data_IF_129807067447
#
_entry.id   IF_129807067447
#
_cell.length_a   1.000
_cell.length_b   1.000
_cell.length_c   1.000
_cell.angle_alpha   90.00
_cell.angle_beta   90.00
_cell.angle_gamma   90.00
#
_symmetry.space_group_name_H-M   'P 1'
#
loop_
_entity.id
_entity.type
_entity.pdbx_description
1 polymer ?
#
# COMPACT_ATOMS: atom_id res chain seq x y z
N UNK A 1 12.67 31.90 -5.69
CA UNK A 1 12.27 30.32 -6.77
C UNK A 1 12.35 29.17 -5.59
N UNK A 2 11.05 29.11 -5.15
CA UNK A 2 11.02 27.50 -4.05
C UNK A 2 11.70 26.59 -5.09
N UNK A 3 12.50 25.69 -4.32
CA UNK A 3 13.23 24.59 -5.26
C UNK A 3 11.99 23.48 -5.42
N UNK A 4 11.92 23.00 -6.67
CA UNK A 4 10.94 22.10 -6.67
C UNK A 4 11.09 20.59 -6.24
N UNK A 5 11.16 20.64 -4.76
CA UNK A 5 11.45 19.72 -3.95
C UNK A 5 10.19 18.07 -4.39
N UNK A 6 11.00 17.56 -4.79
CA UNK A 6 10.51 15.64 -5.00
C UNK A 6 9.22 15.64 -4.04
N UNK A 7 8.42 14.70 -4.47
CA UNK A 7 7.30 13.77 -3.43
C UNK A 7 8.35 12.85 -2.65
N UNK A 8 9.46 12.24 -3.34
CA UNK A 8 10.06 11.48 -2.24
C UNK A 8 10.93 12.31 -1.36
N UNK A 9 11.87 13.84 -2.07
CA UNK A 9 12.32 14.24 -0.84
C UNK A 9 11.46 14.91 0.40
N UNK A 10 10.13 15.32 -0.09
CA UNK A 10 8.93 15.75 1.23
C UNK A 10 8.86 14.35 2.21
N UNK A 11 8.65 13.79 1.13
CA UNK A 11 8.59 12.32 2.18
C UNK A 11 9.63 12.09 3.46
N UNK A 12 11.09 12.22 2.84
CA UNK A 12 11.87 12.17 3.71
C UNK A 12 12.34 12.77 4.34
N UNK A 13 11.73 14.04 4.62
CA UNK A 13 11.79 15.01 5.76
C UNK A 13 10.55 15.17 6.00
N UNK A 14 9.62 13.83 6.38
CA UNK A 14 8.59 14.25 7.42
C UNK A 14 9.11 12.54 8.02
N UNK A 15 9.93 11.70 8.02
CA UNK A 15 10.62 10.86 8.41
C UNK A 15 10.83 10.76 10.11
N UNK A 16 11.67 12.12 10.33
CA UNK A 16 11.61 12.09 11.89
C UNK A 16 10.50 12.27 12.92
N UNK A 17 9.73 13.16 11.87
CA UNK A 17 8.20 13.42 12.50
C UNK A 17 6.96 12.41 12.95
N UNK A 18 7.29 11.38 11.81
CA UNK A 18 6.42 10.18 11.72
C UNK A 18 7.44 9.30 13.11
N UNK A 19 8.40 9.02 12.64
CA UNK A 19 9.10 8.10 13.90
C UNK A 19 8.47 8.35 15.61
N UNK A 20 8.50 9.72 15.57
CA UNK A 20 8.01 10.60 17.14
C UNK A 20 7.13 10.35 17.26
N UNK A 21 6.01 9.94 16.56
CA UNK A 21 4.54 9.78 16.77
C UNK A 21 4.12 8.25 17.19
N UNK A 22 5.31 7.25 16.38
CA UNK A 22 4.63 5.76 15.95
C UNK A 22 4.00 5.08 17.29
N UNK A 23 4.34 5.30 18.39
CA UNK A 23 3.85 4.93 19.69
C UNK A 23 2.21 5.31 19.41
N UNK A 24 2.30 6.71 19.33
CA UNK A 24 0.83 7.32 19.33
C UNK A 24 0.02 6.32 18.15
N UNK A 25 0.53 6.53 17.07
CA UNK A 25 0.06 5.98 16.20
C UNK A 25 -0.77 4.57 16.20
N UNK A 26 0.23 3.26 16.80
CA UNK A 26 -0.34 2.53 16.99
C UNK A 26 -1.01 2.29 18.56
N UNK A 27 -1.16 3.20 19.54
CA UNK A 27 -1.72 3.88 20.77
C UNK A 27 -3.52 4.09 20.41
N UNK A 28 -3.33 5.21 19.44
CA UNK A 28 -4.71 5.58 18.44
C UNK A 28 -5.58 4.67 17.63
N UNK A 29 -4.64 4.08 16.83
CA UNK A 29 -5.22 3.04 16.37
C UNK A 29 -5.41 3.82 14.87
N UNK A 30 -5.22 4.76 14.31
CA UNK A 30 -5.47 5.67 13.59
C UNK A 30 -4.20 6.59 13.07
N UNK A 31 -3.30 7.44 11.94
CA UNK A 31 -2.83 8.55 11.90
C UNK A 31 -3.40 9.42 12.59
N UNK A 32 -2.42 10.27 13.16
CA UNK A 32 -2.73 11.72 13.38
C UNK A 32 -3.18 12.80 12.68
N UNK A 33 -4.31 13.66 13.25
CA UNK A 33 -4.95 14.57 12.08
C UNK A 33 -3.33 15.58 11.15
N UNK A 34 -2.69 15.64 12.09
CA UNK A 34 -1.65 16.71 11.60
C UNK A 34 -1.14 15.77 10.97
N UNK A 35 -0.20 14.86 10.89
CA UNK A 35 0.50 14.30 10.17
C UNK A 35 0.03 13.50 8.51
N UNK A 36 -1.38 13.17 8.95
CA UNK A 36 -2.36 13.21 7.50
C UNK A 36 -2.46 14.18 6.53
N UNK A 37 -2.84 15.38 7.12
CA UNK A 37 -2.31 16.92 6.70
C UNK A 37 -0.95 17.11 5.76
N UNK A 38 0.24 17.15 6.77
CA UNK A 38 1.72 16.97 6.28
C UNK A 38 1.57 15.90 4.80
N UNK A 39 1.42 14.75 4.78
CA UNK A 39 1.05 13.73 3.85
C UNK A 39 0.87 14.55 2.63
N UNK A 40 -0.72 15.10 2.64
CA UNK A 40 -1.37 15.20 1.82
C UNK A 40 -0.24 16.53 1.31
N UNK A 41 -0.39 17.24 1.79
CA UNK A 41 0.63 18.68 1.10
C UNK A 41 1.93 18.10 0.70
N UNK A 42 2.36 17.14 1.32
CA UNK A 42 3.46 16.31 0.42
C UNK A 42 3.31 15.70 -0.50
N UNK A 43 2.13 15.61 -1.22
CA UNK A 43 1.55 14.91 -2.26
C UNK A 43 1.23 13.82 -2.59
N UNK A 44 1.88 13.31 -1.01
CA UNK A 44 1.61 11.30 -1.25
C UNK A 44 0.61 10.96 -1.81
N UNK A 45 -0.72 11.43 -1.43
CA UNK A 45 -1.63 11.31 -1.89
C UNK A 45 -2.23 11.49 -3.47
N UNK A 46 -1.28 12.05 -3.96
CA UNK A 46 -1.39 12.30 -5.37
C UNK A 46 -0.52 11.85 -6.13
N UNK A 47 0.43 10.47 -5.90
CA UNK A 47 0.88 10.26 -6.49
C UNK A 47 0.82 9.38 -8.10
N UNK A 48 -0.64 9.03 -7.75
CA UNK A 48 -1.27 7.66 -9.29
C UNK A 48 -2.23 8.91 -9.25
N UNK A 49 -2.29 9.97 -8.96
CA UNK A 49 -3.05 10.89 -10.24
C UNK A 49 -3.08 11.73 -11.34
N UNK A 50 -3.77 11.76 -11.78
CA UNK A 50 -3.40 12.06 -13.33
C UNK A 50 -2.56 13.75 -13.14
N UNK A 51 -1.63 14.30 -13.90
CA UNK A 51 -1.60 15.74 -13.90
C UNK A 51 -2.65 16.25 -13.91
N UNK A 52 -3.32 16.34 -15.15
CA UNK A 52 -4.46 16.69 -15.60
C UNK A 52 -5.29 17.11 -14.43
N UNK A 53 -5.46 16.53 -13.32
CA UNK A 53 -6.44 16.52 -12.20
C UNK A 53 -5.63 17.31 -11.06
N UNK A 54 -4.25 17.79 -11.40
CA UNK A 54 -3.21 18.38 -10.34
C UNK A 54 -2.26 17.44 -9.57
N UNK A 55 -2.14 16.07 -10.11
CA UNK A 55 -1.74 14.95 -9.99
C UNK A 55 -0.37 14.96 -10.45
N UNK A 56 0.81 14.40 -9.45
CA UNK A 56 1.92 14.20 -9.71
C UNK A 56 2.36 12.56 -11.11
N UNK A 57 1.25 11.76 -11.26
CA UNK A 57 1.59 10.58 -12.45
C UNK A 57 2.83 10.26 -12.00
N UNK A 58 3.07 10.03 -10.95
CA UNK A 58 4.53 9.51 -10.79
C UNK A 58 4.63 7.84 -10.96
N UNK A 59 5.88 7.48 -11.73
CA UNK A 59 6.56 6.83 -12.19
C UNK A 59 6.37 5.75 -10.84
N UNK A 60 6.60 4.68 -11.53
CA UNK A 60 5.84 2.85 -10.07
C UNK A 60 7.04 3.00 -9.29
N UNK A 61 8.65 3.60 -9.86
CA UNK A 61 9.60 3.04 -9.26
C UNK A 61 9.55 4.63 -8.42
N UNK A 62 9.21 6.01 -8.75
CA UNK A 62 9.07 7.15 -7.66
C UNK A 62 7.97 6.29 -6.16
N UNK A 63 6.60 5.72 -6.63
CA UNK A 63 5.75 5.46 -5.65
C UNK A 63 6.73 5.02 -4.61
N UNK A 64 6.83 3.21 -5.57
CA UNK A 64 7.55 2.54 -4.16
C UNK A 64 8.71 3.08 -3.30
N UNK A 65 9.32 3.87 -4.63
CA UNK A 65 10.84 4.41 -3.19
C UNK A 65 9.84 5.61 -2.34
N UNK A 66 9.12 6.13 -2.54
CA UNK A 66 8.65 6.80 -1.21
C UNK A 66 7.67 6.10 -0.52
N UNK A 67 7.06 5.15 -0.87
CA UNK A 67 6.03 3.88 0.43
C UNK A 67 7.34 3.68 0.80
N UNK A 68 8.47 3.10 0.25
CA UNK A 68 9.27 2.71 1.12
C UNK A 68 9.94 3.66 2.32
N UNK A 69 10.28 4.40 2.06
CA UNK A 69 10.68 5.75 3.01
C UNK A 69 9.68 5.81 3.72
N UNK A 70 8.52 6.17 3.50
CA UNK A 70 7.41 6.19 4.71
C UNK A 70 7.38 4.89 5.37
N UNK A 71 7.38 3.31 5.04
CA UNK A 71 7.58 2.35 5.95
C UNK A 71 8.37 2.00 6.76
N UNK A 72 9.46 2.98 6.68
CA UNK A 72 10.80 2.95 7.12
C UNK A 72 10.52 3.70 8.34
N UNK A 73 10.04 4.54 8.31
CA UNK A 73 9.87 5.42 9.34
C UNK A 73 8.64 5.22 10.40
N UNK A 74 7.45 4.36 9.82
CA UNK A 74 6.60 3.79 10.49
C UNK A 74 5.91 2.85 9.14
N UNK A 75 5.11 1.33 9.46
CA UNK A 75 4.51 0.82 8.79
C UNK A 75 3.59 1.14 8.72
N UNK A 76 2.27 1.54 9.94
CA UNK A 76 1.28 1.89 9.74
C UNK A 76 1.14 3.37 8.85
N UNK A 77 1.89 4.15 8.32
CA UNK A 77 2.08 5.46 8.14
C UNK A 77 2.03 4.95 6.20
N UNK A 78 3.37 3.99 6.16
CA UNK A 78 3.95 3.73 4.87
C UNK A 78 2.28 2.64 3.88
N UNK A 79 1.51 2.06 5.11
CA UNK A 79 0.40 1.59 4.41
C UNK A 79 -1.00 2.50 4.35
N UNK A 80 -1.02 3.75 5.00
CA UNK A 80 -1.84 4.37 4.78
C UNK A 80 -1.69 5.22 3.41
N UNK A 81 -0.23 5.59 3.21
CA UNK A 81 -0.03 6.17 1.92
C UNK A 81 -0.03 5.02 0.90
N UNK A 82 0.34 4.23 0.78
CA UNK A 82 0.01 3.15 -0.44
C UNK A 82 -1.65 2.77 -0.50
N UNK A 83 -2.42 2.96 0.16
CA UNK A 83 -4.15 2.91 -0.01
C UNK A 83 -4.47 4.29 -0.67
N UNK A 84 -3.79 5.08 -0.09
CA UNK A 84 -4.49 6.74 -0.85
C UNK A 84 -3.93 6.72 -1.78
N UNK A 85 -2.77 6.85 -2.13
CA UNK A 85 -1.54 6.48 -3.67
C UNK A 85 -2.81 6.12 -4.08
N UNK A 86 -2.40 4.47 -4.66
CA UNK A 86 -2.89 3.84 -5.21
C UNK A 86 -4.25 3.60 -5.43
N UNK A 87 -5.29 4.39 -4.60
CA UNK A 87 -6.57 5.07 -4.98
C UNK A 87 -6.55 5.39 -5.89
N UNK A 88 -5.61 6.82 -5.97
CA UNK A 88 -5.65 8.05 -6.97
C UNK A 88 -5.80 7.47 -8.58
N UNK A 89 -5.32 5.75 -8.67
CA UNK A 89 -5.14 5.73 -10.04
C UNK A 89 -7.03 5.88 -10.52
N UNK A 90 -8.20 5.40 -9.87
CA UNK A 90 -9.42 5.33 -10.00
C UNK A 90 -9.68 6.77 -10.96
N UNK A 91 -9.08 7.85 -10.71
CA UNK A 91 -9.24 9.26 -11.33
C UNK A 91 -9.15 9.24 -12.56
N UNK A 92 -8.31 8.21 -13.18
CA UNK A 92 -8.10 7.77 -14.78
C UNK A 92 -9.25 6.95 -15.03
N UNK A 93 -10.27 6.14 -14.33
CA UNK A 93 -11.45 5.72 -15.11
C UNK A 93 -12.44 6.52 -15.15
N UNK A 94 -12.77 7.72 -14.21
CA UNK A 94 -13.66 8.28 -14.16
C UNK A 94 -13.83 9.37 -15.39
N UNK A 95 -15.24 9.49 -15.46
CA UNK A 95 -15.97 11.17 -16.91
C UNK A 95 -14.85 11.90 -15.87
N UNK A 96 -14.81 12.87 -17.21
CA UNK A 96 -13.53 14.01 -16.79
C UNK A 96 -14.55 14.58 -15.75
N UNK A 97 -15.53 15.21 -15.28
CA UNK A 97 -16.61 15.92 -14.96
C UNK A 97 -16.42 15.43 -13.37
N UNK A 98 -16.29 13.75 -13.35
CA UNK A 98 -16.22 13.04 -11.62
C UNK A 98 -15.08 13.09 -10.82
N UNK A 99 -13.94 12.86 -12.50
CA UNK A 99 -12.86 13.00 -11.56
C UNK A 99 -12.21 14.31 -11.29
N UNK A 100 -12.80 15.41 -12.06
CA UNK A 100 -13.03 17.01 -11.27
C UNK A 100 -13.28 16.95 -9.97
N UNK A 101 -14.64 16.71 -9.88
CA UNK A 101 -15.44 16.98 -8.97
C UNK A 101 -14.92 16.32 -7.16
N UNK A 102 -14.15 15.07 -7.92
CA UNK A 102 -13.57 14.24 -6.54
C UNK A 102 -11.88 14.35 -6.34
N UNK A 103 -11.42 14.81 -7.45
CA UNK A 103 -9.73 14.83 -7.44
C UNK A 103 -9.38 15.88 -7.39
N UNK A 104 -9.85 16.69 -8.33
CA UNK A 104 -10.09 18.38 -8.74
C UNK A 104 -10.22 19.66 -7.74
N UNK A 105 -10.77 19.07 -6.53
CA UNK A 105 -11.14 20.17 -5.81
C UNK A 105 -10.22 20.55 -4.95
N UNK A 106 -9.21 20.18 -4.71
CA UNK A 106 -8.55 20.20 -3.61
C UNK A 106 -7.14 19.43 -3.85
N UNK A 107 -6.00 19.54 -3.58
CA UNK A 107 -4.53 19.43 -3.58
C UNK A 107 -4.49 18.25 -2.39
N UNK A 108 -5.19 18.61 -1.37
CA UNK A 108 -5.27 17.92 -0.48
C UNK A 108 -6.03 16.42 0.02
N UNK A 109 -6.78 16.68 -1.27
CA UNK A 109 -8.17 15.40 -1.28
C UNK A 109 -7.68 14.35 -1.26
N UNK A 110 -7.71 13.36 -0.08
CA UNK A 110 -7.74 12.11 0.12
C UNK A 110 -9.02 10.52 -0.10
N UNK A 111 -8.56 9.99 -1.02
CA UNK A 111 -9.40 8.87 -1.64
C UNK A 111 -9.03 7.37 -1.02
N UNK A 112 -9.41 6.66 -0.61
CA UNK A 112 -9.51 5.25 0.01
C UNK A 112 -10.47 4.67 0.01
N UNK A 113 -10.35 2.96 -0.07
CA UNK A 113 -11.38 1.79 0.25
C UNK A 113 -11.30 0.72 -0.05
N UNK A 114 -11.88 -0.10 -0.59
CA UNK A 114 -11.85 -1.74 -0.70
C UNK A 114 -12.41 -2.04 -1.88
N UNK A 115 -11.31 -2.45 -2.72
CA UNK A 115 -11.34 -3.06 -3.97
C UNK A 115 -12.15 -4.54 -3.93
N UNK A 116 -12.72 -5.55 -2.83
CA UNK A 116 -13.29 -6.39 -3.06
C UNK A 116 -14.86 -6.01 -3.12
N UNK A 117 -15.83 -6.97 -3.92
CA UNK A 117 -16.86 -6.54 -4.24
C UNK A 117 -17.87 -7.08 -3.04
N UNK A 118 -17.97 -6.54 -1.54
CA UNK A 118 -18.71 -6.70 -0.42
C UNK A 118 -20.10 -6.26 -0.34
N UNK A 119 -20.03 -5.37 -1.81
CA UNK A 119 -20.97 -4.55 -1.56
C UNK A 119 -22.47 -5.23 -2.68
N UNK A 120 -23.38 -4.47 -3.27
CA UNK A 120 -24.49 -4.87 -3.47
C UNK A 120 -24.96 -3.06 -4.65
N UNK A 121 -25.34 -3.23 -5.55
CA UNK A 121 -25.36 -1.68 -6.47
C UNK A 121 -26.45 -2.05 -7.32
N UNK A 122 -27.83 -1.60 -6.99
CA UNK A 122 -28.87 -1.93 -7.70
C UNK A 122 -29.09 -0.48 -8.88
N UNK A 123 -29.07 -0.75 -10.41
CA UNK A 123 -29.31 0.56 -10.93
C UNK A 123 -31.04 1.27 -10.39
N UNK A 124 -30.83 2.60 -10.61
CA UNK A 124 -32.40 3.30 -10.19
C UNK A 124 -31.76 4.09 -11.45
N UNK A 125 -32.29 4.35 -12.47
CA UNK A 125 -32.37 5.44 -13.69
C UNK A 125 -30.90 6.33 -13.40
N UNK A 126 -30.73 7.22 -13.37
CA UNK A 126 -29.12 7.49 -13.73
C UNK A 126 -28.35 7.35 -12.35
N UNK A 127 -28.88 7.06 -11.13
CA UNK A 127 -28.27 6.51 -9.90
C UNK A 127 -28.06 5.08 -9.72
N UNK A 128 -27.29 4.43 -8.77
CA UNK A 128 -26.56 3.22 -8.11
C UNK A 128 -27.62 2.94 -6.84
N UNK A 129 -28.64 2.45 -6.12
CA UNK A 129 -28.98 2.32 -4.72
C UNK A 129 -27.77 1.34 -4.01
N UNK A 130 -26.69 1.55 -3.35
CA UNK A 130 -25.73 0.85 -2.94
C UNK A 130 -26.07 0.61 -1.64
N UNK A 131 -25.65 -0.70 -1.57
CA UNK A 131 -25.34 -1.13 0.04
C UNK A 131 -24.55 -2.38 0.82
N UNK A 132 -24.27 -1.93 1.79
CA UNK A 132 -22.60 -3.03 1.85
C UNK A 132 -21.95 -2.77 3.19
N UNK A 133 -21.36 -3.45 2.97
CA UNK A 133 -20.11 -3.27 4.32
C UNK A 133 -18.71 -4.39 3.98
N UNK A 134 -17.72 -3.13 3.76
CA UNK A 134 -16.46 -3.55 3.59
C UNK A 134 -15.44 -3.89 4.78
N UNK A 135 -14.33 -4.51 5.01
CA UNK A 135 -13.93 -4.93 5.76
C UNK A 135 -12.20 -4.24 5.20
N UNK A 136 -11.58 -4.17 6.38
CA UNK A 136 -10.23 -3.45 6.04
C UNK A 136 -9.91 -2.04 4.74
N UNK A 137 -11.09 -1.43 5.68
CA UNK A 137 -10.97 0.74 4.53
C UNK A 137 -9.84 0.78 5.82
N UNK A 138 -8.89 0.89 4.72
CA UNK A 138 -7.28 1.18 5.60
C UNK A 138 -7.28 2.91 5.40
N UNK A 139 -7.58 3.57 6.28
CA UNK A 139 -7.04 5.17 6.45
C UNK A 139 -8.52 5.45 6.24
N UNK A 140 -9.96 5.05 6.21
CA UNK A 140 -11.31 5.28 5.99
C UNK A 140 -11.43 6.49 6.94
N UNK A 141 -10.97 6.79 8.03
CA UNK A 141 -10.93 8.22 9.25
C UNK A 141 -10.40 9.31 8.79
N UNK A 142 -9.51 9.23 7.65
CA UNK A 142 -8.87 10.85 7.11
C UNK A 142 -9.21 10.72 5.46
N UNK A 143 -10.17 9.87 5.02
CA UNK A 143 -10.39 10.08 3.63
C UNK A 143 -11.60 11.16 3.21
N UNK A 144 -11.44 11.67 2.46
CA UNK A 144 -12.60 13.08 1.85
C UNK A 144 -13.53 11.92 1.08
N UNK A 145 -13.09 10.92 0.62
CA UNK A 145 -13.84 10.10 -0.53
C UNK A 145 -13.68 8.92 -0.19
N UNK A 146 -14.71 7.94 -0.01
CA UNK A 146 -14.53 6.29 -0.10
C UNK A 146 -14.85 5.55 -1.25
N UNK A 147 -14.58 4.46 -1.55
CA UNK A 147 -14.95 3.86 -2.84
C UNK A 147 -15.23 1.91 -2.16
N UNK A 148 -16.35 1.71 -2.62
CA UNK A 148 -16.38 -0.12 -2.20
C UNK A 148 -16.95 -0.65 -3.31
N UNK A 149 -15.86 -1.95 -3.37
CA UNK A 149 -16.26 -2.78 -4.40
C UNK A 149 -17.77 -3.39 -4.73
N UNK A 150 -18.57 -3.43 -5.34
CA UNK A 150 -19.81 -3.38 -5.28
C UNK A 150 -20.07 -4.78 -6.99
N UNK A 151 -21.24 -5.63 -6.04
CA UNK A 151 -21.81 -6.44 -7.53
C UNK A 151 -23.29 -5.55 -7.90
N UNK A 152 -22.55 -4.61 -9.30
CA UNK A 152 -23.71 -4.05 -9.54
C UNK A 152 -24.75 -4.93 -10.67
N UNK A 153 -26.01 -4.99 -10.27
CA UNK A 153 -26.97 -5.24 -11.05
C UNK A 153 -27.93 -4.56 -11.71
N UNK A 154 -27.92 -4.57 -13.26
CA UNK A 154 -28.51 -3.18 -13.94
C UNK A 154 -29.28 -3.82 -15.18
N UNK A 155 -29.50 -3.99 -15.65
CA UNK A 155 -30.22 -4.69 -17.37
C UNK A 155 -29.45 -6.24 -18.14
N UNK A 156 -27.79 -5.84 -17.77
CA UNK A 156 -26.95 -6.88 -18.32
C UNK A 156 -26.26 -7.57 -16.88
N UNK A 157 -25.59 -8.51 -17.38
CA UNK A 157 -25.16 -9.69 -16.55
C UNK A 157 -24.18 -8.96 -15.02
N UNK A 158 -24.77 -9.51 -13.45
CA UNK A 158 -23.68 -8.63 -12.68
C UNK A 158 -22.30 -8.57 -12.76
N UNK A 159 -22.07 -7.59 -12.75
CA UNK A 159 -20.70 -7.03 -12.84
C UNK A 159 -19.85 -6.39 -11.55
N UNK A 160 -18.52 -6.57 -11.56
CA UNK A 160 -17.59 -6.08 -10.37
C UNK A 160 -17.59 -4.47 -10.59
N UNK A 161 -17.81 -3.57 -9.81
CA UNK A 161 -17.49 -1.87 -10.07
C UNK A 161 -16.97 -1.17 -8.49
N UNK A 162 -16.14 -0.68 -8.52
CA UNK A 162 -15.92 0.54 -7.56
C UNK A 162 -16.95 1.32 -7.57
N UNK A 163 -17.36 2.10 -6.42
CA UNK A 163 -18.34 2.55 -6.46
C UNK A 163 -17.59 4.37 -5.28
N UNK A 164 -17.71 5.32 -5.84
CA UNK A 164 -16.80 6.34 -4.93
C UNK A 164 -18.45 7.03 -4.68
N UNK A 165 -18.26 7.68 -3.06
CA UNK A 165 -18.65 8.14 -2.39
C UNK A 165 -18.57 9.14 -1.08
N UNK A 166 -18.75 10.12 -0.65
CA UNK A 166 -18.30 11.03 0.13
C UNK A 166 -18.43 10.26 1.69
N UNK A 167 -16.82 10.82 1.96
CA UNK A 167 -16.62 9.97 3.58
C UNK A 167 -17.90 9.89 4.45
N UNK A 168 -18.25 11.05 4.83
CA UNK A 168 -19.72 11.56 5.19
C UNK A 168 -21.05 10.64 5.33
N UNK A 169 -20.83 9.71 4.35
CA UNK A 169 -21.70 9.09 3.93
C UNK A 169 -21.73 7.68 4.23
N UNK A 170 -20.81 7.16 4.77
CA UNK A 170 -20.15 5.80 5.44
C UNK A 170 -20.73 5.86 6.70
N UNK A 171 -20.76 4.97 7.50
CA UNK A 171 -20.55 4.60 8.78
C UNK A 171 -19.51 3.71 8.96
N UNK A 172 -18.33 4.71 10.51
CA UNK A 172 -17.06 3.65 9.91
C UNK A 172 -17.36 2.83 11.50
N UNK A 173 -17.22 1.41 11.43
CA UNK A 173 -17.41 0.50 12.57
C UNK A 173 -16.29 0.20 12.91
N UNK A 174 -15.93 0.65 14.30
CA UNK A 174 -14.89 0.11 15.15
C UNK A 174 -14.68 -1.17 15.35
N UNK A 175 -13.48 -1.58 14.17
CA UNK A 175 -13.29 -3.42 14.34
C UNK A 175 -12.30 -4.02 14.40
N UNK A 176 -10.97 -2.57 13.80
CA UNK A 176 -9.40 -2.67 13.87
C UNK A 176 -9.07 -2.99 15.07
N UNK A 177 -9.26 -4.27 15.94
CA UNK A 177 -8.63 -5.12 16.73
C UNK A 177 -7.56 -5.95 16.31
N UNK A 178 -6.11 -5.51 16.13
CA UNK A 178 -5.49 -6.53 15.76
C UNK A 178 -4.13 -6.59 16.38
N UNK A 179 -2.94 -7.53 15.65
CA UNK A 179 -1.62 -7.36 16.49
C UNK A 179 -0.69 -6.64 15.64
N UNK A 180 -0.82 -6.45 14.48
CA UNK A 180 0.12 -5.57 13.81
C UNK A 180 -0.41 -4.70 13.10
N UNK A 181 -0.20 -3.45 12.29
CA UNK A 181 -0.34 -2.86 11.52
C UNK A 181 -1.70 -1.63 12.09
N UNK A 182 -1.30 -1.81 13.03
CA UNK A 182 -2.50 -1.06 14.40
C UNK A 182 -2.62 0.42 14.01
N UNK A 183 -1.75 0.91 13.58
CA UNK A 183 -2.35 2.42 13.03
C UNK A 183 -2.54 2.76 11.68
N UNK A 184 -3.53 1.61 11.09
CA UNK A 184 -3.97 1.89 9.96
C UNK A 184 -5.49 1.75 9.69
N UNK A 185 -5.96 1.74 11.13
CA UNK A 185 -7.29 1.86 11.25
C UNK A 185 -8.04 1.53 9.94
N UNK A 186 -7.63 0.54 9.83
CA UNK A 186 -8.38 -0.58 8.76
C UNK A 186 -9.79 -1.30 9.23
N UNK A 187 -10.56 -0.15 9.49
CA UNK A 187 -12.12 -0.46 10.16
C UNK A 187 -13.07 -1.12 9.44
N UNK A 188 -14.27 -1.11 9.66
CA UNK A 188 -15.26 -1.54 8.30
C UNK A 188 -16.01 -0.63 8.17
N UNK A 189 -16.45 -0.36 6.66
CA UNK A 189 -16.89 0.82 5.95
C UNK A 189 -18.41 -0.06 6.20
N UNK A 190 -19.45 1.34 6.41
CA UNK A 190 -21.00 0.27 5.68
C UNK A 190 -21.58 1.27 4.94
N UNK A 191 -22.59 1.04 4.43
CA UNK A 191 -23.34 2.23 3.65
C UNK A 191 -24.77 1.24 3.35
N UNK A 192 -26.26 2.12 3.56
CA UNK A 192 -27.02 1.62 3.64
C UNK A 192 -27.99 2.41 3.09
N UNK A 193 -28.54 1.70 1.58
CA UNK A 193 -29.28 2.52 0.61
C UNK A 193 -29.19 3.71 0.22
N UNK A 194 -27.64 4.02 0.02
CA UNK A 194 -26.94 5.26 -0.80
C UNK A 194 -27.07 4.96 -1.77
N UNK A 195 -27.63 6.45 -2.33
CA UNK A 195 -27.64 7.17 -3.89
C UNK A 195 -26.65 7.39 -4.24
N UNK A 196 -25.70 7.16 -5.04
CA UNK A 196 -25.25 7.23 -5.81
C UNK A 196 -24.70 7.64 -7.43
N UNK A 197 -24.07 8.48 -8.06
CA UNK A 197 -24.38 8.59 -9.52
C UNK A 197 -23.77 7.67 -9.66
N UNK A 198 -24.37 6.67 -11.47
CA UNK A 198 -23.98 6.20 -12.11
C UNK A 198 -22.79 6.15 -12.52
N UNK A 199 -21.88 7.50 -12.76
CA UNK A 199 -21.07 8.33 -12.97
C UNK A 199 -20.16 8.11 -12.18
N UNK A 200 -20.25 8.11 -10.84
CA UNK A 200 -19.02 7.75 -9.75
C UNK A 200 -18.58 6.43 -9.84
N UNK A 201 -18.95 5.26 -10.75
CA UNK A 201 -18.34 4.19 -10.77
C UNK A 201 -17.57 3.51 -11.77
N UNK A 202 -16.48 2.86 -11.25
CA UNK A 202 -15.69 2.75 -12.55
C UNK A 202 -15.14 0.53 -12.37
N UNK A 203 -15.12 0.03 -13.77
CA UNK A 203 -14.31 -1.33 -13.56
C UNK A 203 -13.03 -1.14 -13.63
N UNK A 204 -11.93 -1.37 -12.97
CA UNK A 204 -10.88 -1.11 -13.48
C UNK A 204 -9.96 -3.12 -14.31
N UNK A 205 -10.63 -3.23 -14.33
CA UNK A 205 -11.10 -4.85 -14.91
C UNK A 205 -11.35 -4.89 -16.52
N UNK A 206 -12.35 -4.22 -16.90
CA UNK A 206 -13.30 -4.05 -17.57
C UNK A 206 -13.28 -2.97 -18.76
N UNK A 207 -13.43 -1.67 -18.13
CA UNK A 207 -12.66 -0.67 -18.67
C UNK A 207 -11.54 0.10 -18.70
N UNK A 208 -10.85 0.80 -19.94
CA UNK A 208 -9.79 1.14 -20.18
C UNK A 208 -10.07 3.07 -19.41
N UNK A 209 -8.59 3.11 -18.66
CA UNK A 209 -8.47 4.25 -18.37
C UNK A 209 -9.05 5.50 -19.15
N UNK A 210 -10.14 7.21 -18.90
CA UNK A 210 -9.89 7.42 -19.89
C UNK A 210 -8.80 8.58 -19.84
N UNK A 211 -8.09 8.88 -19.01
CA UNK A 211 -6.61 9.33 -18.95
C UNK A 211 -5.59 8.93 -19.47
N UNK A 212 -4.72 9.55 -20.28
CA UNK A 212 -3.78 8.97 -21.05
C UNK A 212 -2.12 9.33 -20.16
N UNK A 213 -1.55 8.62 -20.62
CA UNK A 213 -0.65 8.25 -19.38
C UNK A 213 0.12 6.73 -19.46
N UNK A 214 1.36 6.35 -19.29
CA UNK A 214 2.24 5.15 -19.16
C UNK A 214 2.04 4.88 -17.87
N UNK A 215 1.88 5.55 -16.83
CA UNK A 215 1.27 5.26 -15.63
C UNK A 215 -0.40 4.14 -15.67
N UNK A 216 -0.77 4.70 -16.58
CA UNK A 216 -2.34 3.86 -16.45
C UNK A 216 -2.28 2.67 -17.57
N UNK A 217 -1.41 2.71 -18.17
CA UNK A 217 -0.97 0.82 -18.64
C UNK A 217 -0.69 0.23 -17.91
N UNK A 218 -0.05 0.57 -16.76
CA UNK A 218 0.44 -0.40 -15.26
C UNK A 218 -0.81 -0.79 -15.01
N UNK A 219 -0.47 -2.13 -14.71
CA UNK A 219 -2.13 -3.12 -14.44
C UNK A 219 -2.35 -2.36 -12.53
N UNK A 220 -3.48 -2.23 -12.05
CA UNK A 220 -3.68 -1.60 -10.84
C UNK A 220 -3.74 -2.29 -9.73
N UNK A 221 -4.18 -3.64 -9.94
CA UNK A 221 -3.82 -4.87 -9.17
C UNK A 221 -2.05 -4.76 -9.47
N UNK A 222 -1.19 -4.59 -10.31
CA UNK A 222 0.31 -4.76 -10.04
C UNK A 222 0.80 -3.82 -9.23
N UNK A 223 -0.01 -2.23 -9.45
CA UNK A 223 0.72 -1.49 -8.15
C UNK A 223 0.41 -1.29 -7.13
N UNK A 224 -0.99 -1.87 -6.67
CA UNK A 224 -1.01 -2.32 -5.45
C UNK A 224 0.12 -3.13 -4.65
N UNK A 225 0.12 -4.27 -5.88
CA UNK A 225 0.97 -5.36 -4.97
C UNK A 225 2.64 -5.04 -5.34
N UNK A 226 2.92 -4.20 -5.96
CA UNK A 226 4.52 -3.47 -5.50
C UNK A 226 4.50 -2.31 -4.02
N UNK A 227 3.50 -1.73 -3.99
CA UNK A 227 3.09 -0.77 -2.79
C UNK A 227 2.92 -1.24 -1.76
N UNK A 228 2.49 -2.55 -1.59
CA UNK A 228 2.58 -3.80 -0.31
C UNK A 228 4.19 -4.44 -0.20
N UNK A 229 4.32 -4.36 -1.12
CA UNK A 229 6.11 -4.75 -1.09
C UNK A 229 6.95 -3.51 -0.80
N UNK A 230 7.01 -2.57 -1.33
CA UNK A 230 7.54 -1.59 -0.48
C UNK A 230 7.41 -0.82 1.13
N UNK A 231 6.14 -1.28 1.26
CA UNK A 231 5.62 -1.09 2.85
C UNK A 231 6.50 -2.22 3.67
N UNK A 232 6.94 -3.39 3.15
CA UNK A 232 6.91 -4.67 3.53
C UNK A 232 8.67 -4.25 3.69
N UNK A 233 9.24 -3.91 2.75
CA UNK A 233 11.07 -3.41 2.83
C UNK A 233 11.44 -2.43 3.47
N UNK A 234 9.99 -1.29 3.77
CA UNK A 234 10.48 -0.19 4.57
C UNK A 234 10.33 -0.52 5.91
N UNK A 235 9.80 -1.43 6.74
CA UNK A 235 9.70 -2.59 7.41
C UNK A 235 10.81 -2.98 8.19
N UNK A 236 11.17 -3.90 7.16
CA UNK A 236 12.02 -4.71 7.18
C UNK A 236 13.94 -3.59 6.89
N UNK A 237 13.64 -2.95 6.50
CA UNK A 237 14.77 -1.78 6.50
C UNK A 237 14.51 -1.29 7.95
N UNK A 238 13.77 -0.87 8.52
CA UNK A 238 13.81 0.04 9.72
C UNK A 238 14.12 -0.93 11.13
N UNK A 239 13.75 -2.53 10.80
CA UNK A 239 14.05 -3.01 11.97
C UNK A 239 15.70 -3.91 12.17
N UNK A 240 15.92 -3.53 10.43
CA UNK A 240 17.38 -4.04 10.18
C UNK A 240 18.35 -2.81 10.63
N UNK A 241 18.03 -1.90 10.68
CA UNK A 241 18.43 -0.56 11.38
C UNK A 241 18.30 -0.32 12.66
N UNK A 242 17.62 -0.52 13.04
CA UNK A 242 17.35 -0.40 14.57
C UNK A 242 18.16 -1.64 15.47
N UNK A 243 17.92 -3.16 14.72
CA UNK A 243 19.56 -4.10 15.16
C UNK A 243 20.27 -3.96 15.21
N UNK A 244 20.89 -3.24 14.16
CA UNK A 244 22.19 -2.54 13.79
C UNK A 244 23.24 -1.60 15.23
N UNK A 245 22.14 -1.08 15.41
CA UNK A 245 22.34 0.05 16.35
C UNK A 245 22.25 -0.51 17.94
N UNK A 246 21.02 -1.47 18.28
CA UNK A 246 21.34 -2.51 19.59
C UNK A 246 22.54 -3.27 19.50
N UNK A 247 22.82 -3.90 18.74
CA UNK A 247 23.92 -4.66 18.65
C UNK A 247 25.00 -4.28 19.12
N UNK A 248 25.42 -2.87 18.68
CA UNK A 248 26.87 -2.27 19.08
C UNK A 248 26.63 -1.32 20.75
N UNK A 249 25.41 -1.16 20.86
CA UNK A 249 25.09 -0.36 22.32
C UNK A 249 24.83 -1.98 23.73
N UNK A 250 24.13 -3.33 22.84
CA UNK A 250 23.77 -3.89 24.50
C UNK A 250 24.89 -5.25 24.07
N UNK A 251 25.12 -5.29 25.95
CA UNK A 251 25.69 -6.63 26.30
C UNK A 251 24.57 -7.11 26.61
N UNK A 252 24.74 -8.57 26.45
CA UNK A 252 23.53 -9.66 26.71
C UNK A 252 24.00 -9.67 27.60
N UNK A 253 22.83 -10.55 28.89
CA UNK A 253 23.01 -11.08 30.26
C UNK A 253 23.94 -12.27 30.27
N UNK A 254 25.01 -12.28 31.00
CA UNK A 254 25.87 -13.43 31.27
C UNK A 254 26.61 -12.95 30.83
N UNK A 255 27.12 -12.60 29.41
CA UNK A 255 27.94 -11.91 28.37
C UNK A 255 28.77 -10.81 28.86
N UNK A 256 30.30 -11.13 28.51
CA UNK A 256 31.18 -9.57 28.46
C UNK A 256 31.09 -8.99 27.10
N UNK A 257 30.90 -9.57 26.55
CA UNK A 257 30.78 -9.02 24.89
C UNK A 257 29.79 -8.23 24.68
N UNK A 258 29.75 -7.11 23.13
CA UNK A 258 28.40 -6.75 22.72
C UNK A 258 28.17 -7.99 22.01
N UNK A 259 26.59 -7.36 21.80
CA UNK A 259 25.62 -8.40 20.85
C UNK A 259 26.15 -8.30 19.31
N UNK A 260 27.13 -7.33 18.93
CA UNK A 260 27.94 -6.82 17.51
C UNK A 260 29.32 -7.78 17.83
N UNK A 261 29.71 -8.11 18.89
CA UNK A 261 30.83 -9.17 18.88
C UNK A 261 30.71 -10.34 18.67
N UNK A 262 29.33 -11.10 18.86
CA UNK A 262 29.01 -12.38 18.46
C UNK A 262 29.23 -12.82 17.01
N UNK A 263 29.71 -13.78 16.58
CA UNK A 263 30.27 -14.41 14.85
C UNK A 263 28.91 -14.61 14.97
N UNK A 264 27.68 -15.30 15.24
CA UNK A 264 26.17 -15.97 15.12
C UNK A 264 25.41 -14.43 14.53
N UNK A 265 25.41 -13.44 15.34
CA UNK A 265 24.67 -12.51 15.62
C UNK A 265 25.38 -11.33 13.79
N UNK A 266 26.53 -11.40 13.73
CA UNK A 266 27.09 -10.80 12.85
C UNK A 266 26.64 -12.16 11.22
N UNK A 267 26.66 -13.49 11.68
CA UNK A 267 26.29 -13.82 10.42
C UNK A 267 24.81 -13.92 9.73
N UNK A 268 24.07 -13.92 10.95
CA UNK A 268 22.73 -13.52 10.83
C UNK A 268 22.25 -11.83 10.38
N UNK A 269 22.72 -11.07 10.62
CA UNK A 269 22.34 -9.56 10.19
C UNK A 269 23.14 -9.70 8.67
N UNK A 270 24.32 -10.00 8.19
CA UNK A 270 24.85 -10.15 6.99
C UNK A 270 24.18 -11.08 5.91
N UNK A 271 22.87 -11.94 6.26
CA UNK A 271 22.12 -12.70 5.92
C UNK A 271 21.47 -12.22 5.38
N UNK A 272 20.69 -11.55 6.39
CA UNK A 272 19.58 -10.54 6.60
C UNK A 272 19.03 -9.42 5.33
N UNK A 273 20.54 -8.55 5.58
CA UNK A 273 20.80 -7.59 4.82
C UNK A 273 20.70 -8.16 3.39
N UNK A 274 21.78 -9.10 3.14
CA UNK A 274 21.52 -10.02 1.41
C UNK A 274 20.28 -10.18 1.01
N UNK A 275 19.46 -10.70 1.91
CA UNK A 275 18.13 -11.22 1.80
C UNK A 275 16.95 -9.96 1.06
N UNK A 276 17.11 -9.61 1.93
CA UNK A 276 16.41 -7.98 1.95
C UNK A 276 16.87 -6.89 0.68
N UNK A 277 18.21 -6.53 0.41
CA UNK A 277 18.63 -5.93 -0.75
C UNK A 277 18.41 -6.71 -1.83
N UNK A 278 18.65 -8.19 -2.37
CA UNK A 278 18.40 -8.99 -3.03
C UNK A 278 16.71 -8.74 -3.72
N UNK A 279 15.91 -8.70 -2.82
CA UNK A 279 14.77 -9.25 -2.93
C UNK A 279 14.30 -7.77 -3.59
N UNK A 280 15.42 -6.21 -2.92
CA UNK A 280 14.43 -5.24 -3.68
C UNK A 280 14.99 -4.47 -5.17
N UNK A 281 16.04 -5.34 -5.39
CA UNK A 281 17.27 -5.55 -6.64
C UNK A 281 16.30 -6.42 -7.62
N UNK A 282 15.50 -7.58 -7.22
CA UNK A 282 14.68 -8.34 -7.83
C UNK A 282 13.39 -6.86 -8.27
N UNK A 283 13.00 -6.65 -7.49
CA UNK A 283 11.53 -5.89 -7.57
C UNK A 283 11.86 -4.71 -8.48
N UNK A 284 12.66 -3.80 -8.02
CA UNK A 284 13.16 -2.60 -9.18
C UNK A 284 13.43 -2.72 -10.36
N UNK A 285 14.40 -4.05 -10.51
CA UNK A 285 14.43 -4.59 -12.04
C UNK A 285 12.94 -4.80 -12.71
N UNK A 286 12.56 -5.27 -12.15
CA UNK A 286 11.28 -5.95 -12.72
C UNK A 286 10.09 -4.90 -12.81
N UNK A 287 10.15 -3.67 -11.98
CA UNK A 287 9.48 -2.36 -12.08
C UNK A 287 9.91 -1.51 -13.25
N UNK A 288 11.34 -1.64 -13.61
CA UNK A 288 11.74 -0.72 -14.54
C UNK A 288 11.57 -0.90 -16.32
N UNK A 289 11.88 -2.26 -16.09
CA UNK A 289 11.23 -3.04 -17.54
C UNK A 289 9.87 -2.99 -17.60
N UNK A 290 8.87 -3.05 -16.90
CA UNK A 290 7.45 -2.78 -16.88
C UNK A 290 7.00 -1.44 -17.23
N UNK A 291 8.04 -0.78 -16.81
CA UNK A 291 8.10 0.94 -17.00
C UNK A 291 8.29 1.46 -18.42
N UNK A 292 9.30 0.80 -18.66
CA UNK A 292 9.65 1.30 -19.97
C UNK A 292 9.21 0.48 -20.57
N UNK A 293 8.52 -1.18 -20.84
CA UNK A 293 6.95 -1.63 -21.93
C UNK A 293 6.22 -0.87 -21.94
N UNK A 294 5.71 -0.16 -20.80
CA UNK A 294 4.46 0.44 -20.48
C UNK A 294 4.87 1.88 -21.66
N UNK A 295 5.74 2.94 -21.42
CA UNK A 295 5.99 3.57 -21.98
C UNK A 295 6.17 3.32 -23.88
N UNK A 296 6.57 2.52 -24.01
CA UNK A 296 6.86 1.94 -25.25
C UNK A 296 5.64 1.89 -26.48
N UNK A 297 5.04 0.87 -25.14
CA UNK A 297 4.03 0.29 -26.35
C UNK A 297 2.60 0.30 -25.49
N UNK A 298 2.30 1.04 -24.74
CA UNK A 298 0.81 1.69 -23.88
C UNK A 298 0.19 -0.12 -23.03
N UNK A 299 0.97 -1.00 -22.90
CA UNK A 299 0.41 -2.23 -22.11
C UNK A 299 1.57 -3.14 -21.86
N UNK A 300 1.30 -3.63 -20.50
CA UNK A 300 2.39 -4.74 -20.39
C UNK A 300 2.04 -6.26 -20.60
N UNK A 301 2.74 -7.21 -20.75
CA UNK A 301 2.73 -8.12 -21.48
C UNK A 301 2.15 -9.44 -19.85
N UNK A 302 1.45 -10.14 -20.09
CA UNK A 302 0.70 -11.18 -19.01
C UNK A 302 2.41 -11.92 -18.33
N UNK A 303 3.03 -12.25 -19.17
CA UNK A 303 4.40 -12.74 -18.24
C UNK A 303 4.62 -11.93 -17.60
N UNK A 304 4.73 -10.46 -17.93
CA UNK A 304 5.57 -9.40 -17.26
C UNK A 304 4.87 -8.95 -16.16
N UNK A 305 3.36 -9.09 -15.94
CA UNK A 305 2.75 -8.91 -15.53
C UNK A 305 2.85 -9.96 -14.17
N UNK A 306 2.88 -11.16 -14.08
CA UNK A 306 3.35 -12.04 -13.69
C UNK A 306 4.78 -12.17 -13.06
N UNK A 307 5.45 -11.51 -13.78
CA UNK A 307 6.90 -11.22 -12.94
C UNK A 307 6.92 -10.03 -11.94
N UNK A 308 6.28 -8.93 -12.22
CA UNK A 308 5.71 -8.13 -11.15
C UNK A 308 5.31 -8.66 -10.05
N UNK A 309 4.31 -9.34 -9.89
CA UNK A 309 3.56 -10.12 -8.73
C UNK A 309 3.87 -10.79 -8.19
N UNK A 310 5.30 -11.78 -8.90
CA UNK A 310 6.07 -12.73 -8.58
C UNK A 310 7.13 -11.88 -7.46
N UNK A 311 7.96 -10.74 -7.76
CA UNK A 311 8.53 -9.88 -7.54
C UNK A 311 8.24 -9.47 -6.29
N UNK A 312 6.80 -8.73 -6.21
CA UNK A 312 6.08 -8.42 -4.88
C UNK A 312 6.03 -9.59 -3.88
N UNK A 313 5.76 -10.20 -3.91
CA UNK A 313 5.32 -11.51 -3.43
C UNK A 313 6.66 -12.04 -2.74
N UNK A 314 7.77 -12.39 -3.67
CA UNK A 314 8.82 -12.48 -3.10
C UNK A 314 9.49 -11.04 -1.97
N UNK A 315 9.44 -10.14 -2.41
CA UNK A 315 10.26 -8.84 -1.69
C UNK A 315 9.28 -9.10 -0.22
N UNK A 316 7.86 -9.19 -0.11
CA UNK A 316 7.29 -9.21 0.94
C UNK A 316 7.70 -10.43 1.67
N UNK A 317 8.11 -11.77 1.76
CA UNK A 317 8.26 -12.74 2.06
C UNK A 317 9.97 -12.61 2.77
N UNK A 318 10.48 -11.91 1.92
CA UNK A 318 11.90 -11.70 2.30
C UNK A 318 12.40 -10.75 3.38
N UNK A 319 11.31 -9.54 3.13
CA UNK A 319 11.57 -8.58 4.16
C UNK A 319 10.99 -9.45 6.15
N UNK A 320 9.30 -10.52 5.84
CA UNK A 320 9.50 -10.75 6.90
C UNK A 320 10.41 -11.78 7.77
N UNK A 321 10.98 -12.71 6.58
CA UNK A 321 12.41 -13.31 6.98
C UNK A 321 13.73 -12.56 7.50
N UNK A 322 13.65 -11.14 7.54
CA UNK A 322 14.69 -10.02 7.54
C UNK A 322 14.46 -9.60 9.17
N UNK A 323 13.28 -9.69 9.36
CA UNK A 323 12.61 -8.63 10.38
C UNK A 323 12.27 -10.20 11.75
N UNK A 324 11.78 -11.15 11.11
CA UNK A 324 12.47 -12.43 12.29
C UNK A 324 14.14 -12.58 12.87
N UNK A 325 14.43 -12.53 11.50
CA UNK A 325 16.31 -12.62 11.96
C UNK A 325 16.21 -11.34 13.43
N UNK A 326 15.83 -10.20 13.25
CA UNK A 326 16.67 -8.76 13.48
C UNK A 326 15.76 -8.62 14.91
N UNK A 327 14.39 -9.54 15.28
CA UNK A 327 13.84 -9.72 16.56
C UNK A 327 14.15 -10.76 17.25
N UNK A 328 14.92 -11.48 16.24
CA UNK A 328 15.36 -12.89 17.08
C UNK A 328 16.61 -12.52 17.90
N UNK A 329 17.32 -11.78 16.74
CA UNK A 329 18.46 -11.77 17.28
C UNK A 329 18.74 -10.51 18.97
N UNK A 330 17.68 -9.36 19.01
CA UNK A 330 17.37 -8.66 19.83
C UNK A 330 16.60 -8.96 21.20
N UNK A 331 16.52 -10.61 20.73
CA UNK A 331 16.46 -11.17 22.24
C UNK A 331 16.13 -10.53 23.47
N UNK A 332 15.22 -10.73 24.48
CA UNK A 332 14.58 -9.66 25.64
C UNK A 332 14.35 -8.60 24.80
N UNK A 333 14.95 -7.61 25.08
CA UNK A 333 15.04 -6.34 24.39
C UNK A 333 13.70 -6.19 23.28
N UNK A 334 13.99 -7.05 22.47
CA UNK A 334 12.59 -6.88 21.63
C UNK A 334 11.57 -7.35 21.69
N UNK A 335 11.12 -7.47 23.34
CA UNK A 335 9.24 -8.30 23.43
C UNK A 335 8.85 -7.27 24.18
N UNK A 336 9.68 -6.25 24.44
CA UNK A 336 9.04 -4.78 25.43
C UNK A 336 8.41 -4.18 24.71
N UNK A 337 6.84 -3.80 24.85
CA UNK A 337 6.07 -2.71 23.98
C UNK A 337 6.39 -1.66 23.09
N UNK A 338 7.94 -0.81 23.61
CA UNK A 338 8.00 -0.08 23.26
C UNK A 338 9.20 -0.02 22.21
N UNK A 339 9.39 -1.12 21.93
CA UNK A 339 10.76 -1.85 21.35
C UNK A 339 10.50 -1.76 20.04
N UNK A 340 11.04 -0.69 18.72
CA UNK A 340 10.49 -0.86 17.35
C UNK A 340 10.48 -2.36 16.84
N UNK A 341 11.64 -3.44 17.19
CA UNK A 341 11.99 -5.12 16.44
C UNK A 341 10.78 -6.01 16.66
N UNK A 342 9.65 -5.38 17.79
CA UNK A 342 8.45 -5.89 17.87
C UNK A 342 7.31 -6.15 17.35
N UNK A 343 7.25 -4.21 17.25
CA UNK A 343 6.28 -3.56 16.24
C UNK A 343 6.48 -4.04 14.75
N UNK A 344 7.47 -3.84 13.92
CA UNK A 344 8.20 -4.20 12.72
C UNK A 344 7.55 -5.62 12.72
N UNK A 345 8.30 -6.54 13.84
CA UNK A 345 7.79 -8.11 13.39
C UNK A 345 6.19 -8.15 13.77
N UNK A 346 5.23 -7.42 14.19
CA UNK A 346 4.18 -7.45 14.11
C UNK A 346 3.61 -6.94 12.97
N UNK A 347 3.94 -5.97 12.39
CA UNK A 347 3.23 -5.18 11.15
C UNK A 347 4.04 -5.94 9.93
N UNK A 348 4.88 -6.27 9.87
CA UNK A 348 5.17 -7.20 8.42
C UNK A 348 4.87 -8.06 8.35
N UNK A 349 4.05 -9.28 9.41
CA UNK A 349 3.68 -10.29 9.46
C UNK A 349 2.35 -9.61 9.18
N UNK A 350 1.28 -9.04 9.21
CA UNK A 350 0.10 -8.55 9.33
C UNK A 350 0.46 -8.03 7.37
N UNK A 351 1.58 -7.40 6.91
CA UNK A 351 1.78 -7.36 5.50
C UNK A 351 1.57 -8.30 4.12
N UNK A 352 2.10 -9.83 5.44
CA UNK A 352 1.84 -10.60 4.26
C UNK A 352 0.63 -11.34 4.63
N UNK A 353 -0.26 -11.34 4.68
CA UNK A 353 -1.46 -11.54 4.80
C UNK A 353 -2.63 -10.90 3.33
N UNK A 354 -1.90 -10.00 2.90
CA UNK A 354 -2.85 -9.29 1.95
C UNK A 354 -2.87 -10.13 0.53
N UNK A 355 -3.95 -10.08 -0.09
CA UNK A 355 -4.27 -11.31 -1.00
C UNK A 355 -3.51 -10.88 -2.68
N UNK A 356 -2.46 -9.89 -2.21
CA UNK A 356 -1.97 -9.62 -3.60
C UNK A 356 -0.41 -9.82 -3.59
N UNK A 357 -0.26 -10.01 -2.13
CA UNK A 357 1.53 -10.89 -2.26
C UNK A 357 1.21 -12.36 -1.28
N UNK A 358 0.16 -12.31 -0.45
CA UNK A 358 -0.17 -13.66 -0.04
C UNK A 358 0.33 -15.35 -0.56
N UNK A 359 0.76 -16.43 -0.06
CA UNK A 359 1.23 -17.31 -0.47
C UNK A 359 0.30 -17.91 -2.12
N UNK A 360 -0.48 -17.88 -2.30
CA UNK A 360 -1.74 -17.93 -3.38
C UNK A 360 -0.62 -17.56 -4.66
N UNK A 361 -0.15 -16.32 -4.57
CA UNK A 361 0.72 -15.43 -5.47
C UNK A 361 1.57 -16.41 -6.42
N UNK A 362 2.53 -17.32 -5.35
CA UNK A 362 3.26 -18.33 -5.88
C UNK A 362 2.99 -18.87 -6.88
N UNK A 363 1.20 -19.51 -6.94
CA UNK A 363 0.89 -20.46 -7.87
C UNK A 363 0.70 -19.53 -8.77
N UNK A 364 -0.38 -18.47 -8.57
CA UNK A 364 -0.24 -17.33 -10.21
C UNK A 364 1.05 -17.42 -10.70
N UNK A 365 1.68 -16.67 -10.31
CA UNK A 365 3.22 -16.55 -10.74
C UNK A 365 3.87 -17.93 -11.76
N UNK A 366 3.97 -19.28 -10.83
CA UNK A 366 4.43 -20.45 -11.17
C UNK A 366 3.34 -20.77 -12.43
N UNK A 367 2.05 -20.52 -12.54
CA UNK A 367 1.07 -21.18 -13.67
C UNK A 367 1.72 -19.95 -14.99
N UNK A 368 1.54 -18.66 -14.27
CA UNK A 368 2.07 -18.24 -15.56
C UNK A 368 3.57 -18.51 -16.40
N UNK A 369 4.83 -19.23 -15.85
CA UNK A 369 6.34 -18.63 -15.96
C UNK A 369 5.47 -20.06 -16.66
N UNK A 370 5.08 -21.65 -16.33
CA UNK A 370 4.56 -22.82 -16.98
C UNK A 370 3.73 -22.38 -18.25
N UNK A 371 2.75 -21.64 -18.23
CA UNK A 371 2.18 -21.21 -19.13
C UNK A 371 1.17 -22.18 -19.44
N UNK A 372 0.26 -22.49 -17.68
CA UNK A 372 -0.51 -22.82 -17.59
C UNK A 372 -1.65 -22.21 -17.71
N UNK A 373 -2.83 -22.44 -18.33
CA UNK A 373 -3.72 -21.60 -19.03
C UNK A 373 -4.51 -21.75 -17.11
N UNK A 374 -4.76 -20.11 -16.83
CA UNK A 374 -4.93 -19.44 -15.45
C UNK A 374 -5.58 -18.19 -15.80
N UNK A 375 -6.63 -17.70 -14.75
CA UNK A 375 -7.10 -16.36 -14.86
C UNK A 375 -5.85 -15.48 -14.59
N UNK A 376 -6.24 -14.41 -14.82
CA UNK A 376 -5.31 -13.04 -15.01
C UNK A 376 -5.18 -12.09 -14.82
N UNK A 377 -7.04 -12.06 -14.68
CA UNK A 377 -7.87 -10.86 -14.42
C UNK A 377 -6.91 -9.73 -13.12
N UNK A 378 -6.47 -10.62 -12.13
CA UNK A 378 -5.90 -10.15 -11.50
C UNK A 378 -4.57 -9.85 -10.91
N UNK A 379 -3.69 -9.80 -12.29
CA UNK A 379 -2.27 -9.82 -12.77
C UNK A 379 -2.13 -8.00 -12.99
#
# INVERSE_FOLDING_TARGET
MAMNTTPREAVRALAPAIRAQAERIELERRLPVELVRALARAGVFRLCVPRTLGGEEAEPGVLVGALEDLAHADGSTGWCAMIGATSGVTSAYLPEREARTIFGASREVIAGGVFAPMGSATREGADYRVTGRWRFASGCQHCDWLMGGCIVRDDGPPRARMVLFPAGDAEIVDTWTVSGLRGTGSHDMVVRDLRVPVTRSVSITDERPVAEGALYAFPVFGLLAIGIAAVALGIARGALDEIERLATEKTPTGSRRLLAERPVVQAQIAEAEATAGASRAFLREVIDEAWTTARASGAIPIALRGRLRLAATHATAASARAVDVAYTAGGGTAVYAESPLQRAFRDVHVVTQHMMVAPATWELAGRVLLGVDTDTTML
#
